data_IF_248514963537
#
_entry.id   IF_248514963537
#
_cell.length_a   1.000
_cell.length_b   1.000
_cell.length_c   1.000
_cell.angle_alpha   90.00
_cell.angle_beta   90.00
_cell.angle_gamma   90.00
#
_symmetry.space_group_name_H-M   'P 1'
#
loop_
_entity.id
_entity.type
_entity.pdbx_description
1 polymer ?
#
# COMPACT_ATOMS: atom_id res chain seq x y z
N UNK A 1 -8.67 -28.21 -10.58
CA UNK A 1 -8.45 -28.22 -8.79
C UNK A 1 -9.16 -27.08 -8.59
N UNK A 2 -10.53 -27.45 -7.58
CA UNK A 2 -11.41 -26.48 -6.40
C UNK A 2 -10.77 -25.72 -5.78
N UNK A 3 -11.00 -24.72 -5.47
CA UNK A 3 -10.40 -23.08 -4.70
C UNK A 3 -11.41 -23.50 -3.50
N UNK A 4 -10.78 -23.50 -2.45
CA UNK A 4 -11.38 -24.32 -0.78
C UNK A 4 -11.67 -22.61 -0.18
N UNK A 5 -11.03 -21.50 -0.34
CA UNK A 5 -10.43 -20.72 -0.04
C UNK A 5 -11.23 -19.03 -0.86
N UNK A 6 -11.88 -18.53 -0.58
CA UNK A 6 -12.26 -16.67 -0.88
C UNK A 6 -12.13 -17.12 -2.88
N UNK A 7 -13.37 -17.64 -2.89
CA UNK A 7 -13.54 -18.42 -4.97
C UNK A 7 -13.77 -17.25 -4.99
N UNK A 8 -14.98 -16.48 -4.27
CA UNK A 8 -15.43 -14.48 -4.92
C UNK A 8 -14.06 -14.21 -5.66
N UNK A 9 -12.82 -14.23 -4.83
CA UNK A 9 -11.87 -13.00 -5.04
C UNK A 9 -11.20 -13.05 -6.25
N UNK A 10 -10.97 -14.36 -6.97
CA UNK A 10 -10.92 -15.13 -7.70
C UNK A 10 -10.56 -13.78 -9.01
N UNK A 11 -12.00 -13.31 -9.61
CA UNK A 11 -12.06 -12.71 -10.39
C UNK A 11 -12.11 -10.97 -10.18
N UNK A 12 -11.37 -10.91 -9.04
CA UNK A 12 -11.91 -8.93 -8.23
C UNK A 12 -9.98 -8.65 -8.49
N UNK A 13 -9.63 -7.48 -8.42
CA UNK A 13 -8.57 -6.84 -8.44
C UNK A 13 -7.84 -6.94 -7.09
N UNK A 14 -6.54 -7.37 -7.40
CA UNK A 14 -6.45 -7.02 -5.28
C UNK A 14 -5.12 -6.00 -5.50
N UNK A 15 -4.83 -5.25 -4.14
CA UNK A 15 -3.98 -4.37 -4.29
C UNK A 15 -3.05 -5.56 -2.67
N UNK A 16 -2.28 -5.87 -2.85
CA UNK A 16 -0.59 -6.09 -2.39
C UNK A 16 -0.27 -5.08 -1.54
N UNK A 17 0.32 -5.70 -0.52
CA UNK A 17 1.31 -5.09 0.50
C UNK A 17 2.27 -6.08 0.86
N UNK A 18 3.14 -5.89 0.64
CA UNK A 18 4.46 -6.97 1.56
C UNK A 18 4.80 -6.97 2.86
N UNK A 19 4.08 -7.93 3.31
CA UNK A 19 4.38 -8.43 4.52
C UNK A 19 5.07 -8.50 5.92
N UNK A 20 6.40 -8.86 5.22
CA UNK A 20 7.72 -8.39 5.48
C UNK A 20 8.12 -6.98 5.17
N UNK A 21 8.82 -5.66 5.72
CA UNK A 21 9.46 -4.54 5.34
C UNK A 21 10.38 -4.71 6.22
N UNK A 22 11.87 -4.73 6.67
CA UNK A 22 13.07 -4.21 7.21
C UNK A 22 14.26 -3.14 6.49
N UNK A 23 13.56 -2.14 6.79
CA UNK A 23 14.96 -1.14 5.88
C UNK A 23 16.27 -1.57 6.78
N UNK A 24 17.50 -1.46 6.11
CA UNK A 24 19.07 -1.39 6.85
C UNK A 24 18.94 -0.06 7.28
N UNK A 25 18.05 0.80 7.14
CA UNK A 25 18.61 1.99 7.82
C UNK A 25 18.11 2.64 9.23
N UNK A 26 19.30 3.19 9.35
CA UNK A 26 19.36 3.61 11.02
C UNK A 26 18.02 4.75 11.36
N UNK A 27 17.06 5.29 10.33
CA UNK A 27 16.14 5.90 10.35
C UNK A 27 15.52 4.93 9.48
N UNK A 28 13.93 4.50 9.35
CA UNK A 28 13.22 3.79 8.69
C UNK A 28 12.26 5.28 8.13
N UNK A 29 13.12 5.54 6.99
CA UNK A 29 12.26 7.16 6.68
C UNK A 29 11.23 6.27 5.16
N UNK A 30 11.55 5.11 4.80
CA UNK A 30 10.44 4.39 3.78
C UNK A 30 9.19 3.40 4.15
N UNK A 31 8.64 3.89 5.33
CA UNK A 31 7.44 3.01 5.98
C UNK A 31 6.71 2.57 4.81
N UNK A 32 6.18 0.63 4.77
CA UNK A 32 5.53 0.37 3.65
C UNK A 32 5.94 0.18 2.24
N UNK A 33 5.76 -0.90 1.21
CA UNK A 33 6.79 -1.10 0.04
C UNK A 33 5.50 -0.26 -1.20
N UNK A 34 6.02 0.16 -1.94
CA UNK A 34 4.57 0.09 -3.24
C UNK A 34 3.91 -0.85 -3.20
N UNK A 35 2.83 -0.55 -3.11
CA UNK A 35 1.41 -1.58 -3.33
C UNK A 35 1.44 -2.47 -4.62
N UNK A 36 1.46 -3.45 -4.68
CA UNK A 36 1.06 -4.32 -6.17
C UNK A 36 -0.08 -4.63 -6.34
N UNK A 37 -0.95 -3.69 -7.69
CA UNK A 37 -2.05 -4.35 -7.98
C UNK A 37 -2.16 -5.45 -9.04
N UNK A 38 -2.86 -6.53 -8.26
CA UNK A 38 -2.54 -7.65 -9.17
C UNK A 38 -4.07 -7.94 -9.91
N UNK A 39 -4.52 -8.42 -10.72
CA UNK A 39 -5.35 -8.58 -12.17
C UNK A 39 -6.26 -9.52 -11.89
N UNK A 40 -7.40 -9.82 -12.22
CA UNK A 40 -8.34 -10.65 -11.77
C UNK A 40 -7.58 -12.20 -12.15
N UNK A 41 -8.61 -13.12 -11.90
CA UNK A 41 -7.18 -14.31 -11.90
C UNK A 41 -6.20 -14.71 -11.42
N UNK A 42 -5.51 -13.31 -10.80
CA UNK A 42 -4.36 -13.60 -10.20
C UNK A 42 -4.54 -13.93 -8.44
N UNK A 43 -3.36 -15.21 -7.85
CA UNK A 43 -3.30 -14.87 -6.71
C UNK A 43 -1.75 -15.00 -6.12
N UNK A 44 -1.92 -14.09 -4.72
CA UNK A 44 -0.63 -14.02 -3.75
C UNK A 44 -0.74 -15.26 -2.91
N UNK A 45 0.99 -15.60 -2.67
CA UNK A 45 0.93 -16.48 -1.82
C UNK A 45 1.58 -15.80 0.19
N UNK A 46 1.76 -16.34 0.76
CA UNK A 46 1.94 -15.94 2.01
C UNK A 46 2.94 -14.65 2.56
N UNK A 47 3.99 -14.30 1.39
CA UNK A 47 4.80 -12.89 1.55
C UNK A 47 4.27 -11.66 0.90
N UNK A 48 2.60 -12.12 0.90
CA UNK A 48 2.17 -10.57 0.63
C UNK A 48 0.65 -10.75 1.16
N UNK A 49 0.74 -9.52 1.97
CA UNK A 49 -1.26 -8.90 2.75
C UNK A 49 -1.29 -8.84 1.51
N UNK A 50 -3.25 -8.86 1.13
CA UNK A 50 -4.11 -8.53 0.66
C UNK A 50 -5.15 -7.05 1.17
N UNK A 51 -4.10 -5.91 1.43
CA UNK A 51 -5.08 -4.54 1.83
C UNK A 51 -6.37 -4.15 1.59
N UNK A 52 -6.34 -4.76 0.19
CA UNK A 52 -7.98 -4.65 -0.27
C UNK A 52 -8.33 -5.69 -1.88
N UNK A 53 -9.37 -5.81 -1.50
CA UNK A 53 -10.00 -6.39 -3.57
C UNK A 53 -10.85 -5.25 -3.99
N UNK A 54 -11.42 -5.83 -5.31
CA UNK A 54 -12.09 -4.43 -5.92
C UNK A 54 -12.89 -5.24 -7.23
N UNK A 55 -13.94 -4.91 -7.33
CA UNK A 55 -14.30 -5.37 -8.83
C UNK A 55 -14.04 -4.43 -10.12
N UNK A 56 -12.27 -3.20 -9.81
CA UNK A 56 -12.17 -2.97 -11.26
C UNK A 56 -11.39 -2.16 -10.83
N UNK A 57 -10.50 -2.08 -12.12
CA UNK A 57 -9.10 -1.69 -12.29
C UNK A 57 -8.74 0.18 -11.22
N UNK A 58 -9.36 0.69 -11.85
CA UNK A 58 -9.66 2.45 -11.33
C UNK A 58 -9.61 2.36 -9.78
N UNK A 59 -10.79 1.76 -8.99
CA UNK A 59 -10.74 1.55 -7.41
C UNK A 59 -9.37 1.15 -6.83
N UNK A 60 -8.94 -0.50 -7.54
CA UNK A 60 -7.65 -0.64 -7.01
C UNK A 60 -6.38 0.53 -7.32
N UNK A 61 -6.24 1.00 -8.24
CA UNK A 61 -5.40 2.29 -8.24
C UNK A 61 -5.98 3.35 -7.24
N UNK A 62 -7.09 3.66 -7.10
CA UNK A 62 -7.27 4.92 -5.93
C UNK A 62 -6.85 4.31 -4.70
N UNK A 63 -7.20 3.33 -4.66
CA UNK A 63 -6.43 2.58 -3.58
C UNK A 63 -5.13 2.87 -3.01
N UNK A 64 -4.23 2.07 -4.02
CA UNK A 64 -2.86 1.59 -4.10
C UNK A 64 -2.26 3.09 -3.87
N UNK A 65 -3.10 4.21 -4.61
CA UNK A 65 -2.54 5.98 -4.82
C UNK A 65 -2.54 6.11 -3.48
N UNK A 66 -3.86 5.95 -2.75
CA UNK A 66 -4.30 6.49 -1.03
C UNK A 66 -3.02 6.11 -0.59
N UNK A 67 -3.05 4.49 -0.20
CA UNK A 67 -1.81 3.94 0.46
C UNK A 67 -0.17 4.13 0.79
N UNK A 68 -0.04 5.18 -0.63
CA UNK A 68 1.61 5.97 -1.10
C UNK A 68 1.03 7.26 -0.39
N UNK A 69 0.38 7.75 -0.05
CA UNK A 69 -0.06 9.01 0.99
C UNK A 69 1.37 9.00 2.52
N UNK A 70 1.85 10.38 2.36
CA UNK A 70 2.66 10.09 3.29
C UNK A 70 1.67 10.25 4.92
N UNK A 71 0.85 10.95 4.54
CA UNK A 71 -0.30 10.30 5.66
C UNK A 71 -0.98 9.22 6.11
N UNK A 72 -1.30 8.59 5.06
CA UNK A 72 -0.84 6.93 5.46
C UNK A 72 0.16 6.09 6.45
N UNK A 73 1.08 6.20 5.41
CA UNK A 73 2.49 5.31 5.89
C UNK A 73 2.57 6.47 7.48
N UNK A 74 2.46 7.49 7.75
CA UNK A 74 2.75 8.19 9.08
C UNK A 74 1.85 7.49 10.13
N UNK A 75 0.16 6.87 9.76
CA UNK A 75 -0.67 6.66 10.59
C UNK A 75 -0.28 5.00 10.92
N UNK A 76 0.67 4.31 9.56
CA UNK A 76 1.57 2.83 9.75
C UNK A 76 2.43 2.78 10.58
N UNK A 77 3.29 3.99 10.37
CA UNK A 77 4.69 4.00 11.14
C UNK A 77 4.28 4.32 12.50
N UNK A 78 2.88 5.11 13.04
CA UNK A 78 2.90 4.88 14.76
C UNK A 78 3.02 3.33 15.30
N UNK A 79 1.88 2.87 14.61
CA UNK A 79 1.54 1.05 15.17
C UNK A 79 2.69 0.31 14.24
N UNK A 80 4.04 0.06 13.91
CA UNK A 80 4.84 -0.47 13.29
C UNK A 80 5.66 -0.58 14.19
N UNK A 81 5.59 -1.19 14.93
CA UNK A 81 6.44 -1.68 16.69
C UNK A 81 7.83 -2.65 15.76
N UNK A 82 7.58 -3.68 14.93
CA UNK A 82 8.68 -4.42 14.90
C UNK A 82 8.59 -4.51 13.09
N UNK A 83 9.35 -5.23 12.31
CA UNK A 83 9.13 -5.46 11.19
C UNK A 83 8.51 -6.44 10.47
N UNK A 84 7.66 -6.90 11.35
CA UNK A 84 6.46 -7.70 10.97
C UNK A 84 5.11 -6.71 10.66
N UNK A 85 4.92 -6.49 9.21
CA UNK A 85 3.86 -5.53 9.32
C UNK A 85 2.31 -6.33 8.81
N UNK A 86 1.80 -6.52 10.24
CA UNK A 86 0.84 -7.60 9.89
C UNK A 86 -0.30 -6.72 10.08
N UNK A 87 -1.71 -7.26 10.00
CA UNK A 87 -3.24 -6.39 9.43
C UNK A 87 -3.10 -5.24 10.47
N UNK A 88 -2.68 -5.43 11.91
CA UNK A 88 -2.64 -4.51 12.84
C UNK A 88 -2.35 -3.51 12.74
N UNK A 89 -0.94 -3.21 12.18
CA UNK A 89 -0.64 -1.98 11.56
C UNK A 89 -1.60 -1.16 10.85
N UNK A 90 -2.32 -1.30 10.36
CA UNK A 90 -3.25 -0.58 9.32
C UNK A 90 -4.59 -0.27 10.20
N UNK A 91 -4.30 -0.69 11.31
CA UNK A 91 -5.75 -0.31 12.19
C UNK A 91 -6.04 1.43 12.14
N UNK A 92 -5.07 1.44 11.77
CA UNK A 92 -5.20 3.53 12.07
C UNK A 92 -5.69 4.39 10.68
N UNK A 93 -5.04 3.11 9.85
CA UNK A 93 -5.39 3.75 8.63
C UNK A 93 -7.35 3.92 8.41
N UNK A 94 -7.90 5.27 8.29
CA UNK A 94 -9.29 5.31 7.82
C UNK A 94 -9.83 4.90 6.59
N UNK A 95 -11.04 4.00 6.76
CA UNK A 95 -11.48 3.78 5.74
C UNK A 95 -12.68 5.28 4.77
N UNK A 96 -11.64 5.42 3.88
CA UNK A 96 -12.70 6.19 3.01
C UNK A 96 -12.75 5.92 1.52
N UNK A 97 -13.76 6.74 1.20
CA UNK A 97 -14.66 6.11 -0.41
C UNK A 97 -13.57 6.51 -1.46
N UNK A 98 -13.54 5.51 -2.24
CA UNK A 98 -12.50 5.08 -3.16
C UNK A 98 -12.70 6.09 -4.34
N UNK A 99 -14.37 6.85 -4.36
CA UNK A 99 -14.86 7.16 -6.21
C UNK A 99 -14.19 8.28 -6.09
N UNK A 100 -12.71 8.70 -5.64
CA UNK A 100 -11.61 9.95 -5.60
C UNK A 100 -10.27 9.56 -5.50
N UNK A 101 -9.42 10.41 -6.12
CA UNK A 101 -7.82 10.50 -5.79
C UNK A 101 -7.82 11.03 -4.72
N UNK A 102 -7.23 10.20 -3.89
CA UNK A 102 -6.65 11.04 -2.25
C UNK A 102 -5.31 11.41 -2.15
N UNK A 103 -5.30 12.31 -1.95
CA UNK A 103 -3.35 13.11 -2.09
C UNK A 103 -3.32 13.41 -0.31
N UNK A 104 -2.00 13.81 -0.74
CA UNK A 104 -1.70 14.00 1.26
C UNK A 104 -2.61 15.65 1.11
N UNK A 105 -2.72 16.48 0.39
CA UNK A 105 -2.99 18.05 0.49
C UNK A 105 -4.30 17.67 0.69
N UNK A 106 -5.22 16.89 -0.01
CA UNK A 106 -6.71 16.03 0.22
C UNK A 106 -6.88 16.04 1.67
N UNK A 107 -5.94 14.89 2.23
CA UNK A 107 -6.07 14.43 3.66
C UNK A 107 -5.94 15.66 4.56
N UNK A 108 -4.80 15.97 4.54
CA UNK A 108 -4.25 17.25 5.60
C UNK A 108 -5.70 18.20 5.59
N UNK A 109 -5.87 19.29 4.50
CA UNK A 109 -7.09 19.79 4.36
C UNK A 109 -8.30 19.25 5.38
N UNK A 110 -8.71 17.71 5.02
CA UNK A 110 -9.91 16.87 4.92
C UNK A 110 -9.35 16.44 6.84
N UNK A 111 -8.73 16.47 7.60
CA UNK A 111 -8.50 15.99 8.85
C UNK A 111 -7.70 17.17 9.61
N UNK A 112 -7.63 18.41 9.09
CA UNK A 112 -7.65 19.62 9.38
C UNK A 112 -6.61 20.18 9.81
N UNK A 113 -5.16 19.34 9.36
CA UNK A 113 -3.96 19.30 9.92
C UNK A 113 -3.53 20.71 9.95
N UNK A 114 -2.08 21.20 10.61
CA UNK A 114 -1.86 22.81 10.51
C UNK A 114 -0.33 22.79 10.05
N UNK A 115 0.14 23.39 9.56
CA UNK A 115 1.45 23.67 9.38
C UNK A 115 2.62 23.05 9.85
N UNK A 116 2.76 23.04 11.43
CA UNK A 116 3.50 22.68 11.57
C UNK A 116 3.61 20.77 11.95
N UNK A 117 1.98 20.42 12.01
CA UNK A 117 1.74 18.67 11.91
C UNK A 117 2.61 18.40 10.68
N UNK A 118 2.14 19.05 9.51
CA UNK A 118 2.67 18.71 7.89
C UNK A 118 3.69 19.03 7.87
N UNK A 119 4.47 19.64 8.74
CA UNK A 119 5.92 19.41 7.99
C UNK A 119 6.69 18.55 9.51
N UNK A 120 5.86 18.11 10.43
CA UNK A 120 6.35 17.24 11.01
C UNK A 120 6.10 15.63 10.47
N UNK A 121 4.88 15.85 9.83
CA UNK A 121 4.56 14.09 9.38
C UNK A 121 6.02 14.23 7.91
N UNK A 122 5.74 14.94 7.53
CA UNK A 122 6.87 14.94 6.25
C UNK A 122 8.12 14.93 6.62
N UNK A 123 8.68 15.60 7.74
CA UNK A 123 9.99 15.27 8.07
C UNK A 123 10.13 13.56 8.84
N UNK A 124 9.20 12.63 9.04
CA UNK A 124 9.45 11.39 9.47
C UNK A 124 9.33 10.60 8.27
N UNK A 125 8.28 10.85 7.16
CA UNK A 125 8.42 9.90 5.74
C UNK A 125 8.47 10.73 4.75
N UNK A 126 9.16 9.92 4.35
CA UNK A 126 9.82 10.14 2.79
C UNK A 126 9.02 10.18 2.02
N UNK A 127 8.85 10.83 0.36
CA UNK A 127 8.46 10.93 0.13
C UNK A 127 8.48 9.72 -1.22
N UNK A 128 7.41 8.84 -1.60
CA UNK A 128 7.36 8.18 -2.54
C UNK A 128 7.57 8.53 -4.11
N UNK A 129 8.88 8.14 -4.74
CA UNK A 129 9.45 8.09 -6.26
C UNK A 129 8.43 8.66 -7.15
N UNK A 130 7.47 9.13 -7.89
CA UNK A 130 6.52 9.42 -8.73
C UNK A 130 6.00 7.98 -9.43
N UNK A 131 6.45 7.19 -9.74
CA UNK A 131 6.42 5.78 -10.13
C UNK A 131 5.50 5.05 -9.66
N UNK A 132 4.49 4.67 -9.96
CA UNK A 132 3.21 3.64 -9.35
C UNK A 132 3.94 2.27 -9.78
N UNK A 133 4.95 1.93 -10.89
CA UNK A 133 5.01 0.76 -10.89
C UNK A 133 6.45 0.75 -11.29
N UNK A 134 7.19 -0.40 -10.05
CA UNK A 134 8.75 -0.45 -10.86
C UNK A 134 8.26 -1.88 -12.32
N UNK A 135 9.37 -1.41 -13.61
CA UNK A 135 9.17 -2.11 -14.91
C UNK A 135 9.04 -3.62 -13.80
N UNK A 136 8.47 -4.50 -14.75
CA UNK A 136 8.46 -5.33 -14.48
C UNK A 136 9.87 -5.96 -15.58
N UNK A 137 10.70 -6.71 -14.59
CA UNK A 137 11.78 -6.91 -15.33
C UNK A 137 10.94 -8.08 -16.10
N UNK A 138 11.46 -8.62 -17.20
CA UNK A 138 11.00 -9.91 -18.45
C UNK A 138 12.50 -10.23 -17.53
N UNK A 139 11.62 -11.26 -16.88
CA UNK A 139 12.99 -12.61 -16.44
C UNK A 139 12.56 -13.52 -17.99
N UNK A 140 13.24 -12.96 -18.52
CA UNK A 140 13.76 -13.95 -19.85
C UNK A 140 14.49 -14.94 -19.20
N UNK A 141 13.85 -16.14 -18.82
CA UNK A 141 14.49 -17.28 -18.89
C UNK A 141 15.42 -17.47 -20.13
N UNK A 142 16.28 -16.98 -19.93
CA UNK A 142 18.02 -17.39 -20.92
C UNK A 142 18.11 -19.31 -20.16
N UNK A 143 16.88 -19.91 -20.70
CA UNK A 143 17.27 -21.26 -21.09
C UNK A 143 18.00 -21.61 -22.13
N UNK A 144 19.29 -21.76 -22.26
CA UNK A 144 20.22 -22.43 -22.98
C UNK A 144 21.16 -23.05 -22.28
#
# INVERSE_FOLDING_TARGET
KAIAVNPDWIDEWKVLMTAVQGTSAAVETKFLSKPIIAEAGTACTETYLVAGHFGNEKDAINYAQYLRTRFVRFLVSLRKATQHATRDVYSFVPDLPLNQEWTDAKLYKRYGLNKDEIAFIESQVAEHDSELFDEVGSDETEDE
#
